data_IF_429983523319
#
_entry.id   IF_429983523319
#
_cell.length_a   1.000
_cell.length_b   1.000
_cell.length_c   1.000
_cell.angle_alpha   90.00
_cell.angle_beta   90.00
_cell.angle_gamma   90.00
#
_symmetry.space_group_name_H-M   'P 1'
#
loop_
_entity.id
_entity.type
_entity.pdbx_description
1 polymer ?
#
# COMPACT_ATOMS: atom_id res chain seq x y z
N UNK A 1 -4.91 -49.65 2.48
CA UNK A 1 -5.59 -48.55 1.74
C UNK A 1 -5.94 -47.88 2.52
N UNK A 2 -6.44 -47.58 3.93
CA UNK A 2 -6.49 -46.17 5.02
C UNK A 2 -5.50 -45.23 4.84
N UNK A 3 -4.26 -45.54 4.78
CA UNK A 3 -2.88 -44.53 4.80
C UNK A 3 -3.30 -42.97 3.89
N UNK A 4 -3.63 -43.69 2.42
CA UNK A 4 -3.79 -42.81 1.51
C UNK A 4 -4.30 -41.65 1.68
N UNK A 5 -6.18 -41.97 2.06
CA UNK A 5 -7.59 -41.32 2.26
C UNK A 5 -6.91 -39.97 3.68
N UNK A 6 -6.27 -40.18 4.89
CA UNK A 6 -5.93 -39.88 5.80
C UNK A 6 -4.58 -38.20 4.94
N UNK A 7 -4.10 -38.57 4.08
CA UNK A 7 -2.67 -37.87 3.36
C UNK A 7 -3.94 -36.90 2.82
N UNK A 8 -4.74 -37.67 1.95
CA UNK A 8 -5.46 -36.85 1.08
C UNK A 8 -6.47 -35.50 1.64
N UNK A 9 -6.80 -36.01 2.87
CA UNK A 9 -8.05 -35.15 3.63
C UNK A 9 -7.08 -34.13 4.59
N UNK A 10 -5.83 -34.86 4.83
CA UNK A 10 -4.96 -33.94 5.53
C UNK A 10 -4.36 -32.34 4.74
N UNK A 11 -4.25 -32.72 3.33
CA UNK A 11 -3.43 -31.95 2.03
C UNK A 11 -5.04 -30.95 1.65
N UNK A 12 -6.21 -31.45 1.80
CA UNK A 12 -7.42 -30.87 1.10
C UNK A 12 -7.68 -29.55 2.36
N UNK A 13 -7.59 -29.84 3.94
CA UNK A 13 -7.27 -28.99 5.09
C UNK A 13 -6.47 -28.18 4.68
N UNK A 14 -4.95 -28.23 4.73
CA UNK A 14 -3.83 -27.53 4.44
C UNK A 14 -3.87 -26.28 3.39
N UNK A 15 -4.44 -26.84 2.00
CA UNK A 15 -5.04 -25.85 0.90
C UNK A 15 -5.97 -24.80 1.39
N UNK A 16 -7.11 -25.08 1.77
CA UNK A 16 -8.36 -24.68 2.77
C UNK A 16 -7.92 -23.37 3.43
N UNK A 17 -6.84 -24.06 4.15
CA UNK A 17 -6.37 -22.90 5.34
C UNK A 17 -5.60 -22.23 4.66
N UNK A 18 -4.65 -22.23 3.63
CA UNK A 18 -3.93 -21.83 3.07
C UNK A 18 -4.51 -20.37 2.39
N UNK A 19 -5.42 -21.48 1.40
CA UNK A 19 -6.40 -20.26 0.77
C UNK A 19 -6.87 -19.02 1.51
N UNK A 20 -7.76 -19.68 2.64
CA UNK A 20 -8.40 -18.83 3.65
C UNK A 20 -7.66 -17.39 4.02
N UNK A 21 -6.00 -18.11 4.50
CA UNK A 21 -4.94 -17.15 5.06
C UNK A 21 -5.21 -16.31 3.90
N UNK A 22 -4.46 -16.59 2.61
CA UNK A 22 -4.15 -16.08 1.65
C UNK A 22 -5.05 -14.64 1.44
N UNK A 23 -6.27 -15.08 0.85
CA UNK A 23 -7.32 -14.29 1.13
C UNK A 23 -7.31 -13.02 2.18
N UNK A 24 -7.49 -13.70 2.76
CA UNK A 24 -7.35 -12.47 4.27
C UNK A 24 -6.48 -11.96 4.20
N UNK A 25 -5.39 -12.30 4.08
CA UNK A 25 -4.15 -11.27 4.05
C UNK A 25 -4.04 -10.23 3.14
N UNK A 26 -4.45 -10.82 1.75
CA UNK A 26 -4.62 -9.59 0.83
C UNK A 26 -5.90 -8.59 0.75
N UNK A 27 -6.85 -9.58 1.65
CA UNK A 27 -8.07 -8.02 1.37
C UNK A 27 -7.69 -7.10 2.95
N UNK A 28 -6.86 -7.37 4.02
CA UNK A 28 -6.17 -6.91 4.71
C UNK A 28 -5.44 -6.10 4.30
N UNK A 29 -4.22 -6.38 4.01
CA UNK A 29 -3.87 -5.40 3.46
C UNK A 29 -4.38 -4.22 2.46
N UNK A 30 -5.48 -4.25 2.14
CA UNK A 30 -5.80 -3.22 1.32
C UNK A 30 -7.08 -2.66 2.38
N UNK A 31 -7.33 -3.18 3.23
CA UNK A 31 -8.80 -2.43 4.40
C UNK A 31 -8.29 -1.65 5.26
N UNK A 32 -7.11 -2.12 5.97
CA UNK A 32 -6.57 -1.65 7.24
C UNK A 32 -5.03 -1.87 7.34
N UNK A 33 -4.42 -0.72 7.97
CA UNK A 33 -3.11 -0.61 8.08
C UNK A 33 -2.04 -1.58 8.86
N UNK A 34 -2.47 -3.47 8.27
CA UNK A 34 -1.94 -4.91 9.12
C UNK A 34 -0.54 -4.64 8.35
N UNK A 35 0.06 -3.87 8.33
CA UNK A 35 1.55 -3.59 8.22
C UNK A 35 1.65 -3.80 9.36
N UNK A 36 2.50 -4.95 10.25
CA UNK A 36 3.37 -4.89 11.22
C UNK A 36 3.65 -4.05 11.89
N UNK A 37 3.41 -2.64 12.70
CA UNK A 37 3.79 -2.26 13.22
C UNK A 37 4.06 -0.76 12.67
N UNK A 38 2.91 0.61 12.62
CA UNK A 38 2.98 1.67 13.09
C UNK A 38 3.20 2.13 14.69
N UNK A 39 4.12 1.20 15.29
CA UNK A 39 4.41 0.90 16.88
C UNK A 39 5.09 2.58 16.63
N UNK A 40 5.67 3.39 15.68
CA UNK A 40 6.47 4.09 15.93
C UNK A 40 5.99 5.44 14.98
N UNK A 41 4.76 5.53 14.96
CA UNK A 41 4.32 6.74 14.32
C UNK A 41 3.66 7.59 15.64
N UNK A 42 4.33 8.66 16.28
CA UNK A 42 3.84 9.48 16.98
C UNK A 42 2.29 9.29 17.74
N UNK A 43 1.50 9.42 16.60
CA UNK A 43 0.25 9.21 17.00
C UNK A 43 -0.35 8.01 16.84
N UNK A 44 0.32 6.96 17.09
CA UNK A 44 -0.26 5.73 17.91
C UNK A 44 -0.85 5.60 18.91
N UNK A 45 -2.00 5.16 19.05
CA UNK A 45 -2.65 3.59 17.96
C UNK A 45 -3.48 4.75 17.59
N UNK A 46 -3.91 5.55 17.46
CA UNK A 46 -5.09 6.32 16.70
C UNK A 46 -5.09 7.12 15.12
N UNK A 47 -4.21 6.74 14.78
CA UNK A 47 -3.66 7.42 13.38
C UNK A 47 -2.54 6.62 12.57
N UNK A 48 -2.98 6.20 11.95
CA UNK A 48 -1.71 5.56 10.73
C UNK A 48 -1.81 6.12 9.29
N UNK A 49 -0.49 6.09 8.65
CA UNK A 49 -0.59 6.34 7.31
C UNK A 49 0.62 6.03 6.25
N UNK A 50 0.29 5.91 5.33
CA UNK A 50 0.97 5.01 3.56
C UNK A 50 0.90 5.48 3.04
N UNK A 51 2.26 5.62 1.81
CA UNK A 51 2.43 6.20 0.64
C UNK A 51 2.05 4.84 -0.30
N UNK A 52 0.67 4.91 -1.10
CA UNK A 52 0.10 4.02 -2.35
C UNK A 52 -0.30 4.47 -3.36
N UNK A 53 -0.44 3.14 -4.35
CA UNK A 53 -0.78 4.40 -5.90
C UNK A 53 -1.97 4.43 -5.64
N UNK A 54 -2.65 5.34 -6.42
CA UNK A 54 -4.79 5.51 -6.60
C UNK A 54 -4.85 5.23 -8.40
N UNK A 55 -5.12 4.16 -8.93
CA UNK A 55 -5.33 3.95 -10.37
C UNK A 55 -6.50 4.87 -11.01
N UNK A 56 -6.67 5.33 -11.94
CA UNK A 56 -7.54 5.63 -12.88
C UNK A 56 -9.08 5.22 -12.74
N UNK A 57 -9.24 3.69 -12.33
CA UNK A 57 -10.24 2.99 -11.79
C UNK A 57 -10.64 3.32 -10.36
N UNK A 58 -9.73 4.39 -9.54
CA UNK A 58 -9.79 4.32 -7.79
C UNK A 58 -9.11 3.26 -7.06
N UNK A 59 -8.80 2.37 -8.32
CA UNK A 59 -7.96 1.20 -6.72
C UNK A 59 -6.75 1.60 -6.24
N UNK A 60 -6.32 0.92 -5.03
CA UNK A 60 -5.52 1.43 -4.34
C UNK A 60 -4.50 0.20 -4.50
N UNK A 61 -3.33 0.33 -4.55
CA UNK A 61 -2.13 -0.36 -4.39
C UNK A 61 -0.69 -0.29 -4.04
N UNK A 62 0.07 -1.14 -3.53
CA UNK A 62 1.14 -0.93 -3.24
C UNK A 62 1.69 -0.41 -4.44
N UNK A 63 3.22 0.50 -3.54
CA UNK A 63 3.74 0.88 -5.02
C UNK A 63 4.72 -0.59 -5.56
N UNK A 64 5.24 -1.23 -4.52
CA UNK A 64 5.93 -3.16 -4.98
C UNK A 64 5.31 -3.16 -5.86
N UNK A 65 3.63 -3.12 -6.34
CA UNK A 65 3.13 -4.01 -7.51
C UNK A 65 3.24 -3.40 -8.43
N UNK A 66 4.17 -2.18 -8.78
CA UNK A 66 4.70 -1.30 -10.05
C UNK A 66 5.95 -2.09 -10.00
N UNK A 67 6.51 -2.02 -11.61
CA UNK A 67 7.74 -2.38 -11.94
C UNK A 67 8.29 -1.39 -12.81
N UNK A 68 8.02 -0.34 -12.88
CA UNK A 68 8.70 0.75 -13.56
C UNK A 68 7.63 2.07 -13.58
N UNK A 69 8.77 2.98 -13.56
CA UNK A 69 7.91 4.58 -12.71
C UNK A 69 8.47 5.54 -13.78
N UNK A 70 7.33 6.75 -13.90
CA UNK A 70 7.90 7.97 -14.33
C UNK A 70 6.90 9.37 -13.65
N UNK A 71 7.82 9.76 -12.65
CA UNK A 71 6.68 10.99 -12.00
C UNK A 71 7.16 12.78 -12.69
N UNK A 72 6.00 13.31 -12.53
CA UNK A 72 6.37 14.90 -13.45
C UNK A 72 7.20 15.64 -12.37
N UNK A 73 7.22 15.49 -10.86
CA UNK A 73 7.69 15.91 -9.98
C UNK A 73 9.32 14.89 -9.38
N UNK A 74 9.97 15.78 -9.54
CA UNK A 74 11.00 14.96 -8.03
C UNK A 74 10.91 14.92 -6.96
N UNK A 75 10.43 13.68 -6.41
CA UNK A 75 10.07 12.99 -4.74
C UNK A 75 11.18 12.95 -4.09
N UNK A 76 10.67 14.42 -3.46
CA UNK A 76 11.69 14.13 -2.11
C UNK A 76 10.78 13.99 -0.71
N UNK A 77 11.69 13.50 0.17
CA UNK A 77 11.15 12.73 1.45
C UNK A 77 10.04 14.19 1.87
N UNK A 78 10.78 14.99 2.28
CA UNK A 78 10.89 16.34 2.93
C UNK A 78 9.17 16.95 2.53
N UNK A 79 8.67 16.81 1.11
CA UNK A 79 7.90 17.20 0.33
C UNK A 79 6.56 16.30 0.64
N UNK A 80 6.39 15.14 0.94
CA UNK A 80 5.58 13.88 1.18
C UNK A 80 5.37 13.66 2.80
N UNK A 81 6.52 14.25 3.25
CA UNK A 81 5.83 14.25 5.15
C UNK A 81 5.33 15.61 5.33
N UNK A 82 5.21 16.52 4.52
CA UNK A 82 4.88 17.70 4.44
C UNK A 82 3.13 18.02 4.03
N UNK A 83 2.80 16.78 2.77
CA UNK A 83 1.49 16.58 2.52
C UNK A 83 0.29 17.03 3.14
N UNK A 84 -0.38 17.81 3.12
CA UNK A 84 -1.95 18.21 3.40
C UNK A 84 -2.94 17.68 2.92
N UNK A 85 -3.96 16.61 3.66
CA UNK A 85 -4.73 16.22 3.08
C UNK A 85 -5.93 17.09 2.92
N UNK A 86 -7.33 16.85 2.31
CA UNK A 86 -8.46 17.74 1.87
C UNK A 86 -8.85 18.10 3.31
N UNK A 87 -8.76 17.54 4.62
CA UNK A 87 -9.15 18.21 5.96
C UNK A 87 -8.29 19.14 6.55
N UNK A 88 -7.16 19.74 5.49
CA UNK A 88 -6.05 20.80 6.60
C UNK A 88 -5.44 20.48 6.73
N UNK A 89 -5.23 19.09 7.26
CA UNK A 89 -4.32 18.15 8.15
C UNK A 89 -3.16 17.49 7.63
N UNK A 90 -1.92 17.48 8.19
CA UNK A 90 -0.74 16.95 7.46
C UNK A 90 -0.75 15.03 7.37
N UNK A 91 -1.00 14.37 6.36
CA UNK A 91 -0.31 13.06 5.94
C UNK A 91 0.65 12.25 7.28
N UNK A 92 1.42 13.02 7.47
CA UNK A 92 2.38 12.43 8.43
C UNK A 92 2.48 10.70 7.79
N UNK A 93 3.42 10.06 7.40
CA UNK A 93 3.18 9.10 6.92
C UNK A 93 4.55 8.76 7.20
N UNK A 94 4.91 7.41 8.02
CA UNK A 94 5.82 6.71 8.39
C UNK A 94 7.14 6.73 7.75
N UNK A 95 8.32 7.66 8.21
CA UNK A 95 9.05 7.86 6.86
C UNK A 95 9.84 6.84 6.79
N UNK A 96 10.67 5.59 7.14
CA UNK A 96 11.10 4.76 6.64
C UNK A 96 10.32 3.68 5.72
N UNK A 97 9.06 3.57 5.55
CA UNK A 97 7.94 3.04 4.40
C UNK A 97 8.54 3.90 3.17
N UNK A 98 8.22 5.17 3.71
CA UNK A 98 8.07 6.69 2.54
C UNK A 98 9.39 6.19 1.92
N UNK A 99 10.41 6.56 2.89
CA UNK A 99 11.97 6.35 2.46
C UNK A 99 11.71 5.04 1.44
N UNK A 100 11.79 3.85 1.79
CA UNK A 100 11.56 2.58 0.89
C UNK A 100 10.69 2.62 -0.50
N UNK A 101 9.98 3.29 -0.36
CA UNK A 101 8.88 3.28 -1.53
C UNK A 101 9.58 4.38 -2.94
N UNK A 102 9.90 5.47 -2.22
CA UNK A 102 10.61 6.42 -2.53
C UNK A 102 11.63 5.72 -3.32
N UNK A 103 12.81 5.08 -2.62
CA UNK A 103 13.87 4.40 -3.60
C UNK A 103 13.38 3.40 -4.64
N UNK A 104 12.82 2.89 -4.32
CA UNK A 104 12.02 1.81 -5.20
C UNK A 104 11.36 2.27 -6.44
N UNK A 105 10.82 3.22 -6.06
CA UNK A 105 10.46 4.63 -7.42
C UNK A 105 11.87 5.01 -8.28
N UNK A 106 12.61 5.26 -7.29
CA UNK A 106 13.53 6.22 -7.83
C UNK A 106 14.85 4.75 -8.88
N UNK A 107 14.95 3.20 -8.35
CA UNK A 107 15.90 2.42 -8.93
C UNK A 107 14.69 1.80 -9.99
N UNK A 108 13.88 1.96 -10.76
CA UNK A 108 13.10 1.32 -11.32
C UNK A 108 12.30 2.40 -12.27
N UNK A 109 13.26 3.27 -12.77
CA UNK A 109 12.39 4.38 -13.85
C UNK A 109 11.98 3.67 -15.36
N UNK A 110 10.93 4.40 -15.42
CA UNK A 110 10.19 3.18 -16.72
C UNK A 110 11.44 3.46 -18.61
N UNK A 111 11.18 2.31 -18.90
CA UNK A 111 11.61 2.04 -19.96
C UNK A 111 11.14 3.26 -21.33
N UNK A 112 12.13 3.42 -21.94
CA UNK A 112 11.37 4.47 -23.24
C UNK A 112 10.21 4.18 -23.97
N UNK A 113 9.93 3.13 -24.27
CA UNK A 113 8.61 2.34 -24.45
C UNK A 113 8.00 1.27 -23.65
N UNK A 114 8.01 1.30 -22.36
CA UNK A 114 7.22 0.84 -21.56
C UNK A 114 5.67 0.81 -21.84
N UNK A 115 4.67 0.23 -21.61
CA UNK A 115 3.76 0.33 -21.33
C UNK A 115 2.69 0.81 -19.89
N UNK A 116 3.30 2.23 -20.05
CA UNK A 116 2.64 2.76 -17.94
C UNK A 116 1.23 3.21 -18.32
N UNK A 117 0.70 3.14 -17.35
CA UNK A 117 -0.61 3.33 -17.01
C UNK A 117 -0.56 4.78 -16.20
N UNK A 118 -1.06 5.92 -16.13
CA UNK A 118 -1.39 6.73 -15.26
C UNK A 118 -2.42 6.59 -14.12
N UNK A 119 -1.58 6.73 -13.01
CA UNK A 119 -1.21 6.87 -11.47
C UNK A 119 -1.45 7.70 -10.53
N UNK A 120 -2.02 8.35 -9.40
CA UNK A 120 -1.87 9.21 -8.45
C UNK A 120 -0.84 8.34 -7.23
N UNK A 121 0.19 8.76 -6.96
CA UNK A 121 0.62 8.92 -5.57
C UNK A 121 0.14 9.53 -4.63
N UNK A 122 -0.39 8.54 -3.95
CA UNK A 122 -1.27 9.20 -2.67
C UNK A 122 -0.70 8.75 -1.09
N UNK A 123 -0.81 9.88 -0.01
CA UNK A 123 -0.68 9.63 1.07
C UNK A 123 -2.43 8.81 1.67
N UNK A 124 -2.07 7.52 1.76
CA UNK A 124 -3.68 7.09 2.19
C UNK A 124 -3.69 7.32 4.13
N UNK A 125 -4.48 7.62 4.40
CA UNK A 125 -4.33 8.12 6.05
C UNK A 125 -5.34 7.40 6.69
N UNK A 126 -5.41 6.39 7.94
CA UNK A 126 -6.43 5.85 8.98
C UNK A 126 -6.62 6.48 10.09
N UNK A 127 -7.51 7.10 10.18
CA UNK A 127 -7.54 7.87 11.70
C UNK A 127 -8.81 7.48 12.66
N UNK A 128 -8.55 7.28 13.38
CA UNK A 128 -9.58 6.11 15.06
C UNK A 128 -10.57 7.85 15.42
N UNK A 129 -11.48 7.69 15.04
CA UNK A 129 -12.46 8.71 15.27
C UNK A 129 -13.76 8.20 16.33
N UNK A 130 -13.48 8.49 17.89
CA UNK A 130 -14.28 7.34 18.52
C UNK A 130 -14.05 5.98 18.28
N UNK A 131 -15.32 5.24 17.87
CA UNK A 131 -15.64 3.78 17.50
C UNK A 131 -15.33 3.74 16.17
N UNK A 132 -15.23 4.67 14.85
CA UNK A 132 -14.81 4.76 13.79
C UNK A 132 -13.95 5.58 13.18
N UNK A 133 -13.65 4.39 11.99
CA UNK A 133 -12.30 4.38 11.07
C UNK A 133 -12.58 5.23 10.05
N UNK A 134 -11.81 6.62 10.03
CA UNK A 134 -12.05 7.15 9.11
C UNK A 134 -10.87 7.19 7.81
N UNK A 135 -11.10 7.18 6.69
CA UNK A 135 -9.95 7.14 5.52
C UNK A 135 -9.67 8.39 5.15
N UNK A 136 -8.81 8.54 4.65
CA UNK A 136 -8.23 9.85 3.94
C UNK A 136 -6.96 10.08 2.75
N UNK A 137 -7.67 10.16 1.51
CA UNK A 137 -6.74 10.18 0.48
C UNK A 137 -5.53 11.39 0.41
N UNK A 138 -4.68 11.76 0.37
CA UNK A 138 -3.96 12.82 0.40
C UNK A 138 -2.98 12.97 -0.95
N UNK A 139 -3.11 13.76 -1.68
CA UNK A 139 -2.56 13.60 -3.41
C UNK A 139 -0.95 13.90 -3.07
N UNK A 140 -0.49 13.51 -3.36
CA UNK A 140 1.14 13.49 -3.66
C UNK A 140 1.69 14.36 -4.84
N UNK A 141 1.52 13.21 -6.25
CA UNK A 141 2.11 13.84 -6.84
C UNK A 141 1.16 12.30 -7.77
N UNK A 142 1.34 12.62 -9.64
CA UNK A 142 1.17 12.37 -10.58
C UNK A 142 2.21 11.71 -11.19
N UNK A 143 2.00 10.29 -11.55
CA UNK A 143 2.98 9.52 -11.92
C UNK A 143 2.75 8.47 -13.22
N UNK A 144 3.19 7.72 -13.99
CA UNK A 144 3.12 6.59 -14.75
C UNK A 144 3.82 5.65 -14.89
N UNK A 145 3.08 4.36 -14.12
CA UNK A 145 3.36 3.31 -13.54
C UNK A 145 3.45 2.03 -14.84
N UNK A 146 4.06 1.05 -14.80
CA UNK A 146 3.90 -0.13 -15.00
C UNK A 146 3.64 -1.10 -14.26
N UNK A 147 2.39 -1.83 -14.09
CA UNK A 147 1.88 -2.87 -12.99
C UNK A 147 2.70 -4.18 -13.51
N UNK A 148 2.94 -4.75 -12.79
CA UNK A 148 3.41 -6.53 -12.98
C UNK A 148 2.03 -7.50 -13.60
#
# INVERSE_FOLDING_TARGET
MRAMTRVRERLGLAIVVFTCYSGAAIGVTNAYPFSTFPMYSEDAPNFGARLVVKDQAGERREIERYESWTCAADLSFDDLEQTICPDGRTGQPTGYLVKEALDHIRDNPAAPHAVAEPVELIVRTWRLEGDQIRELDCPVAKCTAQLD
#
